data_IF_230435416574
#
_entry.id   IF_230435416574
#
_cell.length_a   1.000
_cell.length_b   1.000
_cell.length_c   1.000
_cell.angle_alpha   90.00
_cell.angle_beta   90.00
_cell.angle_gamma   90.00
#
_symmetry.space_group_name_H-M   'P 1'
#
loop_
_entity.id
_entity.type
_entity.pdbx_description
1 polymer ?
#
# COMPACT_ATOMS: atom_id res chain seq x y z
N UNK A 1 19.05 10.23 14.57
CA UNK A 1 19.70 9.94 13.09
C UNK A 1 18.84 8.54 12.74
N UNK A 2 18.03 9.10 11.44
CA UNK A 2 17.94 7.65 10.70
C UNK A 2 18.91 6.76 10.59
N UNK A 3 19.28 5.41 11.08
CA UNK A 3 20.90 4.78 10.28
C UNK A 3 20.29 4.31 9.18
N UNK A 4 21.33 4.39 7.91
CA UNK A 4 21.43 3.82 6.86
C UNK A 4 20.56 1.83 7.01
N UNK A 5 21.09 1.20 8.01
CA UNK A 5 20.72 0.08 8.30
C UNK A 5 18.28 0.15 8.70
N UNK A 6 18.20 1.26 8.83
CA UNK A 6 16.73 1.32 9.29
C UNK A 6 15.94 2.16 8.46
N UNK A 7 16.60 2.50 7.07
CA UNK A 7 16.20 3.42 6.05
C UNK A 7 16.16 2.00 5.29
N UNK A 8 16.88 1.31 4.66
CA UNK A 8 16.43 0.12 4.14
C UNK A 8 15.06 -1.12 4.53
N UNK A 9 15.37 -1.27 6.34
CA UNK A 9 14.11 -1.68 6.69
C UNK A 9 12.77 -0.89 6.54
N UNK A 10 12.70 0.21 6.17
CA UNK A 10 12.06 1.43 6.09
C UNK A 10 11.30 1.31 4.66
N UNK A 11 12.37 1.33 3.96
CA UNK A 11 11.63 0.31 2.54
C UNK A 11 11.46 -0.63 1.94
N UNK A 12 11.89 -1.67 2.92
CA UNK A 12 11.38 -3.00 2.59
C UNK A 12 10.31 -3.25 3.35
N UNK A 13 9.67 -2.67 4.20
CA UNK A 13 8.16 -2.13 5.22
C UNK A 13 7.58 -2.10 3.68
N UNK A 14 7.65 -0.92 3.36
CA UNK A 14 7.39 -0.11 2.44
C UNK A 14 6.69 -0.83 1.21
N UNK A 15 7.72 -1.68 0.73
CA UNK A 15 7.90 -2.48 -0.35
C UNK A 15 6.35 -3.88 -0.05
N UNK A 16 6.63 -4.20 1.07
CA UNK A 16 5.63 -5.37 1.04
C UNK A 16 4.43 -4.73 1.73
N UNK A 17 4.36 -3.77 2.14
CA UNK A 17 2.74 -3.24 2.06
C UNK A 17 2.30 -2.77 1.16
N UNK A 18 2.70 -2.17 -0.18
CA UNK A 18 2.52 -1.82 -1.88
C UNK A 18 2.23 -3.18 -1.87
N UNK A 19 3.07 -3.98 -1.86
CA UNK A 19 2.90 -5.73 -2.12
C UNK A 19 1.12 -6.21 -2.10
N UNK A 20 1.34 -5.88 -0.68
CA UNK A 20 0.09 -6.87 -0.22
C UNK A 20 -1.13 -5.94 -0.37
N UNK A 21 -1.38 -4.57 -0.51
CA UNK A 21 -2.28 -3.85 -0.92
C UNK A 21 -3.01 -3.70 -2.55
N UNK A 22 -1.93 -4.11 -3.25
CA UNK A 22 -2.29 -4.64 -4.65
C UNK A 22 -2.56 -6.16 -4.71
N UNK A 23 -2.39 -6.74 -4.10
CA UNK A 23 -2.86 -8.03 -3.85
C UNK A 23 -4.23 -8.46 -3.21
N UNK A 24 -4.48 -7.85 -2.27
CA UNK A 24 -5.82 -7.11 -1.97
C UNK A 24 -6.67 -6.37 -3.11
N UNK A 25 -6.24 -5.69 -3.76
CA UNK A 25 -6.75 -5.21 -4.85
C UNK A 25 -7.34 -6.12 -5.76
N UNK A 26 -6.28 -6.88 -6.30
CA UNK A 26 -5.77 -8.30 -7.32
C UNK A 26 -7.52 -8.90 -7.04
N UNK A 27 -7.04 -9.81 -5.88
CA UNK A 27 -7.68 -10.57 -5.45
C UNK A 27 -9.43 -9.84 -4.92
N UNK A 28 -9.65 -8.67 -5.09
CA UNK A 28 -10.83 -8.49 -4.75
C UNK A 28 -11.62 -8.33 -6.48
N UNK A 29 -11.10 -8.16 -7.50
CA UNK A 29 -11.31 -8.18 -8.48
C UNK A 29 -12.03 -6.83 -8.99
N UNK A 30 -13.62 -6.25 -8.02
CA UNK A 30 -13.64 -5.20 -7.98
C UNK A 30 -13.69 -4.32 -5.97
N UNK A 31 -12.90 -3.99 -5.90
CA UNK A 31 -12.69 -3.43 -4.60
C UNK A 31 -14.62 -3.06 -4.11
N UNK A 32 -15.30 -2.92 -4.99
CA UNK A 32 -16.71 -2.55 -4.22
C UNK A 32 -17.34 -3.83 -3.20
N UNK A 33 -16.73 -5.19 -3.80
CA UNK A 33 -17.18 -6.56 -3.25
C UNK A 33 -16.19 -6.75 -1.86
N UNK A 34 -15.24 -5.70 -1.63
CA UNK A 34 -14.20 -6.11 -0.57
C UNK A 34 -14.37 -4.64 0.85
N UNK A 35 -14.89 -3.73 0.29
CA UNK A 35 -14.72 -2.38 1.19
C UNK A 35 -16.51 -2.14 1.16
N UNK A 36 -17.10 -2.28 0.16
CA UNK A 36 -18.59 -1.89 -0.29
C UNK A 36 -19.10 -0.33 -0.12
N UNK A 37 -17.65 0.16 0.33
CA UNK A 37 -17.65 2.12 0.19
C UNK A 37 -16.60 2.63 -0.52
N UNK A 38 -16.80 3.27 -1.23
CA UNK A 38 -16.41 3.92 -2.26
C UNK A 38 -15.33 4.51 -1.59
N UNK A 39 -15.29 5.22 -0.18
CA UNK A 39 -13.98 5.98 0.34
C UNK A 39 -13.06 4.97 0.55
N UNK A 40 -13.23 3.76 1.40
CA UNK A 40 -11.87 3.32 1.73
C UNK A 40 -11.28 2.70 0.20
N UNK A 41 -12.07 2.54 -0.84
CA UNK A 41 -11.42 2.01 -2.05
C UNK A 41 -10.89 3.39 -2.32
N UNK A 42 -11.07 4.91 -2.50
CA UNK A 42 -10.04 5.75 -2.27
C UNK A 42 -9.00 5.72 -2.01
N UNK A 43 -9.32 6.01 -0.36
CA UNK A 43 -8.09 5.56 0.27
C UNK A 43 -6.87 4.80 0.05
N UNK A 44 -7.56 3.51 0.08
CA UNK A 44 -6.44 2.32 -0.35
C UNK A 44 -5.39 3.04 -1.73
N UNK A 45 -6.14 3.09 -2.69
CA UNK A 45 -5.27 3.93 -4.40
C UNK A 45 -4.45 4.85 -3.36
N UNK A 46 -4.74 5.73 -2.78
CA UNK A 46 -3.85 7.32 -2.64
C UNK A 46 -2.92 6.84 -1.79
N UNK A 47 -3.11 5.56 -1.25
CA UNK A 47 -2.15 5.09 -0.01
C UNK A 47 -0.98 4.31 -0.87
N UNK A 48 -1.25 3.15 -1.19
CA UNK A 48 -0.32 2.51 -2.46
C UNK A 48 0.79 3.70 -3.19
N UNK A 49 -0.32 4.69 -3.99
CA UNK A 49 0.46 5.67 -4.42
C UNK A 49 1.40 7.08 -3.89
N UNK A 50 0.90 7.18 -2.56
CA UNK A 50 1.92 7.94 -1.51
C UNK A 50 3.10 6.75 -1.28
N UNK A 51 2.55 5.63 -0.58
CA UNK A 51 3.77 4.53 -0.35
C UNK A 51 5.16 4.15 -1.50
N UNK A 52 4.03 4.31 -2.74
CA UNK A 52 4.79 4.01 -3.97
C UNK A 52 5.95 5.48 -4.36
N UNK A 53 5.98 6.49 -4.26
CA UNK A 53 6.87 7.47 -4.24
C UNK A 53 7.98 7.52 -3.15
N UNK A 54 7.78 7.02 -2.04
CA UNK A 54 8.78 6.84 -1.08
C UNK A 54 9.83 5.87 -1.67
N UNK A 55 9.78 5.02 -2.27
CA UNK A 55 10.33 4.49 -3.20
C UNK A 55 11.60 4.88 -4.02
#
# INVERSE_FOLDING_TARGET
MLTPENTDLIKQSIFTLIFTLKNIESISSDISGFTGDETTRRNIKLLIKSLSRLL
#
